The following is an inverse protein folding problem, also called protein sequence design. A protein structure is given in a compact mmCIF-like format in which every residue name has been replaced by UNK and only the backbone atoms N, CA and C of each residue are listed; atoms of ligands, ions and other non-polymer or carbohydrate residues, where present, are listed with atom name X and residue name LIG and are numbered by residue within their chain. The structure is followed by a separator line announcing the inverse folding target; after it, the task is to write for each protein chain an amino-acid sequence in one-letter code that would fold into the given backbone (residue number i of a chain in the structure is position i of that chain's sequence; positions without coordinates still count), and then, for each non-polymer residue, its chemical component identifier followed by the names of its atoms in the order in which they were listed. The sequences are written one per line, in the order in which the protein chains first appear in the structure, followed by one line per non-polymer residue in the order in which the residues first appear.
data_IF_374948189201
#
_entry.id   IF_374948189201
#
_cell.length_a   1.000
_cell.length_b   1.000
_cell.length_c   1.000
_cell.angle_alpha   90.00
_cell.angle_beta   90.00
_cell.angle_gamma   90.00
#
_symmetry.space_group_name_H-M   'P 1'
#
loop_
_entity.id
_entity.type
_entity.pdbx_description
1 polymer ?
#
# COMPACT_ATOMS: atom_id res chain seq x y z
N UNK A 1 -4.50 -7.99 -5.06
CA UNK A 1 -3.68 -8.44 -4.26
C UNK A 1 -3.04 -9.89 -4.58
N UNK A 2 -2.10 -10.10 -4.96
CA UNK A 2 -0.95 -11.17 -5.21
C UNK A 2 -0.69 -12.29 -3.61
N UNK A 3 -2.41 -12.43 -3.41
CA UNK A 3 -1.81 -13.10 -1.61
C UNK A 3 -2.35 -14.52 -1.94
N UNK A 4 -1.36 -15.73 -1.66
CA UNK A 4 -1.50 -17.17 -1.64
C UNK A 4 -1.16 -17.87 -0.44
N UNK A 5 -1.16 -19.24 -0.85
CA UNK A 5 -0.37 -20.20 0.33
C UNK A 5 0.71 -19.75 0.89
N UNK A 6 1.67 -18.95 0.35
CA UNK A 6 3.22 -18.83 0.20
C UNK A 6 4.28 -19.54 -0.60
N UNK A 7 3.54 -20.42 -1.53
CA UNK A 7 4.33 -20.87 -2.62
C UNK A 7 4.56 -19.69 -3.34
N UNK A 8 5.70 -19.99 -4.00
CA UNK A 8 6.58 -19.10 -5.36
C UNK A 8 5.43 -19.10 -6.90
N UNK A 9 5.37 -17.61 -7.15
CA UNK A 9 4.57 -18.32 -8.56
C UNK A 9 5.36 -17.46 -9.66
N UNK A 10 5.46 -18.53 -10.33
CA UNK A 10 6.85 -18.02 -11.71
C UNK A 10 6.05 -16.69 -12.27
N UNK A 11 6.80 -15.53 -12.17
CA UNK A 11 6.90 -14.19 -12.58
C UNK A 11 5.76 -14.59 -14.43
N UNK A 12 5.42 -15.38 -14.86
CA UNK A 12 5.00 -15.29 -16.38
C UNK A 12 3.59 -15.74 -15.97
N UNK A 13 3.28 -16.36 -14.67
CA UNK A 13 1.87 -16.45 -14.59
C UNK A 13 0.97 -14.94 -13.68
N UNK A 14 1.86 -13.98 -13.33
CA UNK A 14 1.30 -12.84 -13.32
C UNK A 14 1.76 -12.30 -14.27
N UNK A 15 2.40 -11.90 -15.14
CA UNK A 15 2.25 -11.68 -16.44
C UNK A 15 1.11 -11.65 -17.15
N UNK A 16 0.53 -12.49 -17.26
CA UNK A 16 -0.36 -13.29 -18.50
C UNK A 16 -1.89 -12.83 -17.57
N UNK A 17 -2.01 -12.84 -15.85
CA UNK A 17 -3.41 -12.09 -15.57
C UNK A 17 -3.14 -11.07 -15.95
N UNK A 18 -2.11 -10.07 -15.34
CA UNK A 18 -2.24 -8.49 -15.94
C UNK A 18 -2.72 -8.33 -17.38
N UNK A 19 -2.01 -8.92 -18.74
CA UNK A 19 -2.39 -8.95 -19.64
C UNK A 19 -4.16 -9.53 -19.90
N UNK A 20 -4.37 -10.32 -19.03
CA UNK A 20 -5.79 -10.76 -19.37
C UNK A 20 -7.00 -10.10 -18.74
N UNK A 21 -6.52 -9.04 -17.35
CA UNK A 21 -7.70 -8.13 -16.98
C UNK A 21 -7.16 -7.02 -17.71
N UNK A 22 -6.39 -6.43 -18.55
CA UNK A 22 -6.35 -5.14 -19.04
C UNK A 22 -6.84 -4.52 -19.87
N UNK A 23 -7.41 -5.55 -20.60
CA UNK A 23 -8.62 -4.89 -21.57
C UNK A 23 -9.86 -5.52 -20.93
N UNK A 24 -10.50 -5.87 -19.87
CA UNK A 24 -11.10 -6.16 -18.97
C UNK A 24 -11.43 -4.45 -18.46
N UNK A 25 -10.47 -3.57 -17.67
CA UNK A 25 -10.37 -2.48 -16.69
C UNK A 25 -10.58 -1.86 -18.17
N UNK A 26 -10.26 -1.91 -19.45
CA UNK A 26 -10.38 -0.41 -20.79
C UNK A 26 -11.47 -0.48 -20.90
N UNK A 27 -12.27 -1.80 -20.95
CA UNK A 27 -13.88 -1.97 -21.36
C UNK A 27 -14.88 -0.94 -20.48
N UNK A 28 -14.62 -0.84 -19.24
CA UNK A 28 -15.15 0.17 -18.23
C UNK A 28 -14.38 1.57 -17.78
N UNK A 29 -13.36 1.78 -18.56
CA UNK A 29 -12.46 2.78 -18.06
C UNK A 29 -12.14 3.09 -17.09
N UNK A 30 -11.67 1.79 -16.12
CA UNK A 30 -11.02 1.46 -14.88
C UNK A 30 -9.33 1.79 -15.15
N UNK A 31 -8.96 2.32 -14.37
CA UNK A 31 -7.10 2.29 -14.42
C UNK A 31 -6.79 0.97 -12.95
N UNK A 32 -6.54 0.09 -13.62
CA UNK A 32 -5.70 -1.25 -12.59
C UNK A 32 -5.18 -0.67 -11.91
N UNK A 33 -5.15 -0.96 -10.68
CA UNK A 33 -3.24 -0.81 -9.41
C UNK A 33 -3.15 -2.14 -9.19
N UNK A 34 -1.69 -2.51 -8.97
CA UNK A 34 -0.92 -3.72 -8.48
C UNK A 34 -0.70 -3.59 -7.28
N UNK A 35 -1.20 -3.73 -6.32
CA UNK A 35 -0.85 -3.82 -5.39
C UNK A 35 0.19 -4.79 -4.42
N UNK A 36 1.38 -4.86 -4.12
CA UNK A 36 2.43 -5.76 -3.76
C UNK A 36 1.97 -5.66 -2.04
N UNK A 37 1.75 -7.20 -1.40
CA UNK A 37 1.20 -7.20 0.12
C UNK A 37 2.49 -7.55 0.69
N UNK A 38 2.81 -7.23 1.93
CA UNK A 38 3.83 -7.12 2.57
C UNK A 38 3.97 -8.50 3.33
N UNK A 39 3.32 -9.08 3.66
CA UNK A 39 2.89 -10.39 4.22
C UNK A 39 3.72 -11.37 3.86
N UNK A 40 4.25 -12.79 4.55
CA UNK A 40 5.36 -13.72 4.55
C UNK A 40 4.73 -14.71 3.47
N UNK A 41 3.49 -14.85 2.84
CA UNK A 41 2.68 -15.81 2.50
C UNK A 41 2.26 -14.77 1.17
N UNK A 42 2.86 -13.31 0.90
CA UNK A 42 2.32 -13.20 -0.52
C UNK A 42 3.32 -13.69 -1.47
N UNK A 43 2.34 -13.97 -2.60
CA UNK A 43 3.81 -13.97 -4.04
C UNK A 43 4.30 -13.10 -4.47
N UNK A 44 3.77 -11.88 -4.38
CA UNK A 44 4.95 -10.25 -4.61
C UNK A 44 4.31 -9.17 -3.87
N UNK A 45 5.50 -8.89 -3.10
CA UNK A 45 6.19 -8.57 -1.83
C UNK A 45 6.51 -7.40 -2.14
N UNK A 46 7.21 -6.92 -3.12
CA UNK A 46 8.27 -5.90 -3.86
C UNK A 46 7.51 -5.28 -4.71
N UNK A 47 7.54 -3.67 -4.44
CA UNK A 47 6.88 -2.47 -4.94
C UNK A 47 7.78 -2.42 -6.10
N UNK A 48 9.10 -2.51 -6.18
CA UNK A 48 9.74 -2.64 -7.80
C UNK A 48 9.73 -3.67 -8.42
N UNK A 49 9.58 -5.40 -8.14
CA UNK A 49 8.78 -6.10 -9.14
C UNK A 49 7.83 -6.15 -9.34
N UNK A 50 6.41 -5.36 -8.66
CA UNK A 50 5.63 -4.89 -8.90
C UNK A 50 5.54 -4.02 -10.17
N UNK A 51 6.00 -3.07 -10.01
CA UNK A 51 6.39 -2.18 -11.37
C UNK A 51 7.12 -2.79 -12.62
N UNK A 52 7.80 -3.49 -12.10
CA UNK A 52 8.90 -4.20 -13.58
C UNK A 52 7.88 -5.35 -14.22
N UNK A 53 6.83 -5.87 -13.27
CA UNK A 53 5.87 -6.78 -14.27
C UNK A 53 4.58 -6.41 -14.97
N UNK A 54 4.57 -4.75 -14.85
CA UNK A 54 3.61 -4.01 -14.98
C UNK A 54 4.02 -3.51 -16.48
N UNK A 55 5.37 -3.16 -16.33
CA UNK A 55 6.01 -3.00 -17.56
C UNK A 55 6.26 -3.85 -18.47
N UNK A 56 6.67 -5.37 -17.86
CA UNK A 56 6.86 -6.32 -18.76
C UNK A 56 6.05 -6.51 -19.53
N UNK A 57 4.47 -6.66 -18.60
CA UNK A 57 3.20 -7.17 -19.41
C UNK A 57 2.65 -6.02 -19.84
N UNK A 58 3.55 -4.58 -20.47
CA UNK A 58 2.90 -3.64 -21.52
C UNK A 58 1.28 -3.38 -20.98
N UNK A 59 1.45 -3.20 -19.93
CA UNK A 59 -0.43 -2.81 -19.45
C UNK A 59 -0.60 -1.33 -18.92
N UNK A 60 -1.45 -0.94 -19.18
CA UNK A 60 -1.62 0.90 -18.43
C UNK A 60 -1.79 0.66 -16.82
N UNK A 61 -1.65 -0.09 -16.64
CA UNK A 61 -1.74 -0.27 -14.48
C UNK A 61 -0.95 0.50 -14.17
N UNK A 62 -1.04 0.53 -13.27
CA UNK A 62 -0.25 1.85 -12.06
C UNK A 62 0.25 0.49 -10.49
N UNK A 63 1.19 1.30 -9.78
CA UNK A 63 1.10 0.96 -8.70
C UNK A 63 -0.32 1.23 -7.28
N UNK A 64 -0.24 0.74 -6.67
CA UNK A 64 -0.84 1.20 -5.50
C UNK A 64 0.36 0.77 -4.56
N UNK A 65 0.78 1.90 -3.27
CA UNK A 65 1.72 1.39 -2.52
C UNK A 65 0.83 1.57 -1.23
N UNK A 66 0.56 0.65 -0.12
CA UNK A 66 -0.04 1.09 0.76
C UNK A 66 1.22 0.57 1.81
N UNK A 67 0.99 2.01 2.71
CA UNK A 67 2.47 2.02 4.09
C UNK A 67 2.88 0.89 4.92
N UNK A 68 1.44 0.15 5.64
CA UNK A 68 1.52 -1.17 6.15
C UNK A 68 2.19 -2.39 5.13
N UNK A 69 1.83 -2.55 4.28
CA UNK A 69 2.26 -3.64 3.48
C UNK A 69 4.05 -3.54 3.13
N UNK A 70 4.35 -2.12 2.73
CA UNK A 70 5.60 -1.51 2.43
C UNK A 70 6.12 -1.84 3.74
N UNK A 71 6.21 -1.47 5.07
CA UNK A 71 6.37 -1.28 6.48
C UNK A 71 6.68 -3.12 6.86
N UNK A 72 5.69 -4.18 6.16
CA UNK A 72 6.25 -6.09 6.41
C UNK A 72 6.95 -5.80 5.69
N UNK A 73 6.99 -5.56 4.59
CA UNK A 73 8.43 -6.58 3.35
C UNK A 73 9.73 -5.74 4.06
N UNK A 74 10.64 -6.66 4.43
CA UNK A 74 11.81 -6.13 5.20
C UNK A 74 13.04 -5.56 4.15
N UNK A 75 12.78 -5.39 3.07
CA UNK A 75 13.54 -4.95 2.01
C UNK A 75 12.85 -3.59 1.10
N UNK A 76 11.53 -3.32 1.51
CA UNK A 76 10.95 -2.52 1.07
C UNK A 76 11.96 -0.93 0.79
N UNK A 77 12.42 -0.34 2.17
CA UNK A 77 12.87 0.91 2.20
C UNK A 77 14.08 0.77 0.91
N UNK A 78 14.86 -0.27 0.98
CA UNK A 78 16.35 -0.46 -0.05
C UNK A 78 16.14 -0.39 -1.01
N UNK A 79 14.60 -0.89 -1.62
CA UNK A 79 14.03 -1.01 -3.06
C UNK A 79 13.38 0.20 -3.41
N UNK A 80 12.90 0.91 -2.52
CA UNK A 80 11.83 2.36 -3.04
C UNK A 80 12.35 3.34 -4.07
N UNK A 81 13.89 3.20 -3.80
CA UNK A 81 15.01 4.30 -4.73
C UNK A 81 14.48 3.59 -6.52
N UNK A 82 14.26 2.64 -6.48
CA UNK A 82 13.42 2.03 -7.98
C UNK A 82 12.84 1.76 -8.46
N UNK A 83 11.94 2.63 -7.39
CA UNK A 83 10.30 2.87 -8.05
C UNK A 83 9.97 3.76 -8.55
N UNK A 84 9.71 4.08 -10.14
CA UNK A 84 9.11 5.24 -10.31
C UNK A 84 7.59 5.92 -9.43
N UNK A 85 7.84 7.07 -9.16
CA UNK A 85 6.85 7.83 -8.57
C UNK A 85 6.09 8.15 -9.31
N UNK A 86 5.71 7.62 -10.92
CA UNK A 86 5.20 8.51 -11.66
C UNK A 86 4.22 7.51 -11.84
N UNK A 87 4.23 6.06 -11.77
CA UNK A 87 3.60 5.47 -12.01
C UNK A 87 3.01 4.92 -10.66
N UNK A 88 3.23 5.62 -9.52
CA UNK A 88 2.22 5.10 -8.21
C UNK A 88 0.63 6.18 -8.65
N UNK A 89 -0.49 5.06 -8.84
CA UNK A 89 -1.63 5.83 -8.80
C UNK A 89 -2.18 5.66 -7.81
N UNK A 90 -2.37 5.39 -6.55
CA UNK A 90 -2.91 5.38 -5.14
C UNK A 90 -1.64 5.28 -4.35
N UNK A 91 -1.87 5.59 -3.33
CA UNK A 91 -0.97 5.31 -1.77
C UNK A 91 -2.14 4.88 -0.56
N UNK A 92 -2.18 3.94 -0.11
CA UNK A 92 -3.37 3.33 1.36
C UNK A 92 -2.49 3.79 2.41
N UNK A 93 -2.82 4.45 3.66
CA UNK A 93 -2.77 4.85 5.00
C UNK A 93 -3.25 4.16 5.87
N UNK A 94 -2.62 3.59 6.76
CA UNK A 94 -2.92 3.00 8.24
C UNK A 94 -1.69 3.19 8.93
N UNK A 95 -1.85 3.36 10.29
CA UNK A 95 -1.62 3.12 11.70
C UNK A 95 -1.66 1.89 12.23
N UNK A 96 -0.14 1.59 13.17
CA UNK A 96 -0.20 0.16 13.72
C UNK A 96 0.69 0.93 15.24
N UNK A 97 -0.53 0.07 16.67
CA UNK A 97 0.77 0.97 17.69
C UNK A 97 0.92 -0.75 18.29
N UNK A 98 0.65 -1.65 17.68
CA UNK A 98 0.90 -3.13 18.68
C UNK A 98 2.71 -3.65 18.44
N UNK A 99 2.61 -3.96 19.48
CA UNK A 99 4.34 -4.08 19.49
C UNK A 99 4.84 -5.58 19.26
N UNK A 100 3.89 -6.77 18.67
CA UNK A 100 4.54 -7.46 18.03
C UNK A 100 5.36 -7.64 16.89
N UNK A 101 5.91 -8.53 16.85
CA UNK A 101 6.94 -8.30 15.82
C UNK A 101 6.56 -8.25 14.39
N UNK A 102 7.13 -7.85 13.55
CA UNK A 102 6.73 -7.34 12.11
C UNK A 102 6.07 -8.23 11.39
N UNK A 103 6.40 -9.08 10.90
CA UNK A 103 5.88 -10.46 10.72
C UNK A 103 4.66 -11.27 10.93
N UNK A 104 4.69 -10.86 12.57
CA UNK A 104 3.01 -11.09 12.94
C UNK A 104 1.84 -10.54 12.61
N UNK A 105 2.30 -9.21 11.92
CA UNK A 105 1.08 -7.98 12.19
C UNK A 105 0.16 -8.54 11.18
N UNK A 106 -1.42 -8.39 10.98
CA UNK A 106 -2.05 -8.63 10.02
C UNK A 106 -2.88 -7.39 9.91
N UNK A 107 -4.06 -7.59 9.02
CA UNK A 107 -5.07 -6.50 8.97
C UNK A 107 -5.90 -6.42 10.06
N UNK A 108 -5.63 -7.08 11.38
CA UNK A 108 -6.57 -6.55 12.76
C UNK A 108 -5.75 -5.80 13.36
N UNK A 109 -4.26 -5.42 13.54
CA UNK A 109 -4.19 -4.24 13.94
C UNK A 109 -3.59 -2.79 13.24
N UNK A 110 -4.12 -2.80 12.25
CA UNK A 110 -4.74 -1.73 11.27
C UNK A 110 -5.63 -0.65 11.90
N UNK A 111 -5.33 0.55 12.75
CA UNK A 111 -5.71 1.40 12.74
C UNK A 111 -5.97 2.92 11.61
N UNK A 112 -6.64 4.03 12.40
CA UNK A 112 -6.38 5.35 11.83
C UNK A 112 -4.78 5.63 12.47
N UNK A 113 -3.95 6.92 12.11
CA UNK A 113 -2.95 7.34 12.20
C UNK A 113 -2.86 7.87 13.88
N UNK A 114 -1.65 7.58 14.62
CA UNK A 114 -1.73 7.83 15.78
C UNK A 114 -0.55 8.28 15.94
N UNK A 115 0.07 9.85 16.76
CA UNK A 115 1.11 9.66 17.20
C UNK A 115 2.45 8.43 17.69
N UNK A 116 1.57 7.26 18.11
CA UNK A 116 2.63 6.21 18.73
C UNK A 116 2.94 5.19 16.98
N UNK A 117 2.26 5.55 16.36
CA UNK A 117 2.36 4.87 14.58
C UNK A 117 3.39 4.08 14.60
N UNK A 118 3.55 3.17 14.64
CA UNK A 118 4.89 1.92 14.41
C UNK A 118 5.45 1.96 12.99
N UNK A 119 4.34 1.54 12.22
CA UNK A 119 4.48 1.95 10.51
C UNK A 119 5.77 3.06 9.96
N UNK A 120 5.74 3.66 10.82
CA UNK A 120 5.90 5.20 10.25
C UNK A 120 5.66 5.55 9.11
N UNK A 121 4.07 5.86 9.27
CA UNK A 121 3.71 6.21 7.51
C UNK A 121 3.83 7.75 7.69
N UNK A 122 4.05 8.45 8.74
CA UNK A 122 4.33 9.83 8.41
C UNK A 122 5.56 10.03 7.45
N UNK A 123 6.46 9.23 7.88
CA UNK A 123 8.15 9.07 7.40
C UNK A 123 7.92 8.76 5.81
N UNK A 124 7.12 7.59 5.68
CA UNK A 124 6.56 6.88 4.29
C UNK A 124 5.91 8.27 3.46
N UNK A 125 5.33 9.00 3.91
CA UNK A 125 4.61 9.77 3.26
C UNK A 125 5.19 11.15 3.01
N UNK A 126 6.19 11.19 3.79
CA UNK A 126 7.29 12.54 3.85
C UNK A 126 8.33 12.17 2.52
N UNK A 127 8.57 10.75 2.78
CA UNK A 127 9.56 10.30 1.33
C UNK A 127 9.35 10.58 -0.09
N UNK A 128 8.02 9.90 0.08
CA UNK A 128 6.80 9.91 -1.00
C UNK A 128 7.00 11.49 -1.88
N UNK A 129 6.14 12.28 -1.00
CA UNK A 129 6.49 14.14 -1.09
C UNK A 129 7.48 14.39 -1.71
N UNK A 130 9.03 13.98 -1.32
CA UNK A 130 10.55 14.16 -1.05
C UNK A 130 10.59 14.59 -2.74
N UNK A 131 10.15 12.94 -3.10
CA UNK A 131 10.52 12.37 -4.35
C UNK A 131 9.28 12.89 -5.27
N UNK A 132 8.10 13.58 -5.21
CA UNK A 132 7.65 14.23 -6.08
C UNK A 132 6.29 13.25 -6.24
N UNK A 133 5.80 12.82 -5.41
CA UNK A 133 4.36 12.39 -5.34
C UNK A 133 3.12 13.48 -4.99
N UNK A 134 1.70 13.08 -6.47
CA UNK A 134 0.81 14.10 -6.15
C UNK A 134 0.00 13.55 -6.29
N UNK A 135 0.12 12.49 -6.03
CA UNK A 135 -1.30 11.74 -6.15
C UNK A 135 -2.49 11.91 -5.11
N UNK A 136 -3.10 10.52 -4.95
CA UNK A 136 -4.16 10.37 -3.86
C UNK A 136 -3.83 9.46 -2.92
N UNK A 137 -3.97 9.96 -1.42
CA UNK A 137 -4.00 9.28 -0.07
C UNK A 137 -5.05 8.81 0.17
N UNK A 138 -5.46 7.49 0.56
CA UNK A 138 -6.44 7.24 0.89
C UNK A 138 -6.34 6.68 2.52
N UNK A 139 -7.47 6.72 3.37
CA UNK A 139 -7.44 5.66 4.50
C UNK A 139 -7.99 4.33 4.24
N UNK A 140 -6.79 3.37 4.72
CA UNK A 140 -7.33 2.11 4.78
C UNK A 140 -7.24 1.39 6.15
N UNK A 141 -7.79 2.03 6.90
CA UNK A 141 -7.62 0.52 8.56
C UNK A 141 -8.47 -0.28 8.40
N UNK A 142 -8.23 -1.72 8.96
CA UNK A 142 -9.62 -2.88 9.29
C UNK A 142 -9.36 -3.43 10.74
N UNK A 143 -8.98 -2.53 11.73
CA UNK A 143 -8.80 -3.03 12.84
C UNK A 143 -10.48 -3.33 13.29
N UNK A 144 -10.94 -4.31 13.94
CA UNK A 144 -12.62 -5.11 14.09
C UNK A 144 -13.28 -3.40 14.64
N UNK A 145 -12.57 -2.79 15.60
CA UNK A 145 -13.17 -1.94 16.45
C UNK A 145 -13.93 -0.47 15.71
N UNK A 146 -13.18 -0.62 14.14
CA UNK A 146 -13.53 0.63 13.67
C UNK A 146 -15.44 0.14 12.94
N UNK A 147 -15.59 -0.82 13.11
CA UNK A 147 -17.20 -1.53 13.23
C UNK A 147 -17.99 -0.74 13.87
N UNK A 148 -17.65 -0.45 15.31
CA UNK A 148 -18.45 0.77 15.75
C UNK A 148 -18.68 1.87 16.48
N UNK A 149 -17.63 2.48 15.28
CA UNK A 149 -17.38 3.98 15.30
C UNK A 149 -18.68 4.44 14.61
N UNK A 150 -19.64 5.92 15.41
CA UNK A 150 -20.16 6.45 14.59
C UNK A 150 -19.66 7.81 13.40
N UNK A 151 -20.11 8.01 12.77
CA UNK A 151 -20.08 9.33 11.71
C UNK A 151 -18.80 10.09 12.56
N UNK A 152 -19.11 10.95 13.53
CA UNK A 152 -18.46 11.40 14.28
C UNK A 152 -17.27 11.34 14.43
N UNK A 153 -17.19 9.77 15.02
CA UNK A 153 -15.57 9.34 15.28
C UNK A 153 -15.07 9.07 14.56
N UNK A 154 -15.48 8.88 13.27
CA UNK A 154 -14.46 8.98 11.99
C UNK A 154 -14.40 9.98 11.80
N UNK A 155 -15.14 10.88 11.77
CA UNK A 155 -14.65 11.87 11.15
C UNK A 155 -13.90 12.79 11.95
N UNK A 156 -13.69 12.60 13.50
CA UNK A 156 -12.60 13.11 14.14
C UNK A 156 -10.98 12.82 14.12
N UNK A 157 -11.27 11.18 13.99
CA UNK A 157 -9.82 10.44 13.43
C UNK A 157 -9.25 10.91 11.92
N UNK A 158 -10.22 11.11 10.90
CA UNK A 158 -9.62 11.55 9.85
C UNK A 158 -8.78 12.94 10.01
N UNK A 159 -9.76 13.71 10.49
CA UNK A 159 -8.86 14.75 10.99
C UNK A 159 -7.33 14.73 11.69
N UNK A 160 -7.63 14.24 12.85
CA UNK A 160 -6.60 13.64 13.50
C UNK A 160 -5.48 13.43 12.33
N UNK A 161 -5.78 12.36 11.87
CA UNK A 161 -4.72 11.71 11.03
C UNK A 161 -4.14 12.76 9.94
N UNK A 162 -4.92 13.50 9.39
CA UNK A 162 -4.26 14.42 8.36
C UNK A 162 -3.82 15.32 8.90
N UNK A 163 -3.89 16.11 10.09
CA UNK A 163 -3.44 16.52 10.78
C UNK A 163 -1.71 16.58 11.63
N UNK A 164 -1.56 15.05 12.00
CA UNK A 164 -0.22 14.38 11.88
C UNK A 164 1.10 14.39 11.14
N UNK A 165 -0.15 13.65 9.70
CA UNK A 165 0.88 13.96 8.13
C UNK A 165 1.28 15.47 8.26
N UNK A 166 0.52 16.47 7.88
CA UNK A 166 0.84 17.71 7.55
C UNK A 166 1.57 18.31 8.54
N UNK A 167 1.39 17.94 9.95
CA UNK A 167 2.62 18.59 10.69
C UNK A 167 4.22 17.71 10.38
N UNK A 168 4.26 16.71 9.45
CA UNK A 168 5.40 16.09 9.65
C UNK A 168 6.26 16.60 8.18
N UNK A 169 5.09 17.05 7.48
CA UNK A 169 6.00 17.79 6.40
C UNK A 169 6.35 19.12 6.24
N UNK A 170 6.27 19.57 7.45
CA UNK A 170 6.96 21.17 7.78
C UNK A 170 8.18 20.81 8.10
#
# INVERSE_FOLDING_TARGET
CPLNDGSSVAPEVTLNALRDLAPLFATYGITGLVEPLGFPQSSLRSAAQAQKLIRDAHVPFKLLIDTFHHHLYPDADAEFSQVDIAQIGLVHLSGVEDKCPRESLTDAERIMLTPEDRLFTCRQVKQLEERGYKGIYAFEPFAPELADWDENKIQHEIKNSIQLIQHSLK
#
